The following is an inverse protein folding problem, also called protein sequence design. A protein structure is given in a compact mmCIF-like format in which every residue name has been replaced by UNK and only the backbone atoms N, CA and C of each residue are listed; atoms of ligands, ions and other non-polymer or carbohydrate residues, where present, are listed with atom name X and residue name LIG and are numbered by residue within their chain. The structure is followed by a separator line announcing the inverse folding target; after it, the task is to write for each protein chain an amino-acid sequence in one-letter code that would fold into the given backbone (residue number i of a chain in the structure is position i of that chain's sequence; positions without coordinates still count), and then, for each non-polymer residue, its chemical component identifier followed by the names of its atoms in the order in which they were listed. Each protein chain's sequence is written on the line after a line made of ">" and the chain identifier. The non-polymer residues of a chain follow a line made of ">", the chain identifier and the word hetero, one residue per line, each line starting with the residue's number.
data_IF_692315950519
#
_entry.id   IF_692315950519
#
_cell.length_a   1.000
_cell.length_b   1.000
_cell.length_c   1.000
_cell.angle_alpha   90.00
_cell.angle_beta   90.00
_cell.angle_gamma   90.00
#
_symmetry.space_group_name_H-M   'P 1'
#
loop_
_entity.id
_entity.type
_entity.pdbx_description
1 polymer ?
#
# COMPACT_ATOMS: atom_id res chain seq x y z
N UNK A 1 3.39 -24.28 -24.01
CA UNK A 1 2.80 -25.04 -22.32
C UNK A 1 4.16 -25.05 -21.28
N UNK A 2 4.21 -24.06 -20.06
CA UNK A 2 5.24 -24.15 -18.89
C UNK A 2 4.54 -24.68 -17.84
N UNK A 3 4.80 -24.84 -17.08
CA UNK A 3 3.99 -25.71 -15.80
C UNK A 3 4.95 -25.11 -14.61
N UNK A 4 4.02 -24.07 -14.24
CA UNK A 4 4.48 -23.16 -12.85
C UNK A 4 4.15 -24.12 -12.15
N UNK A 5 5.00 -25.00 -11.22
CA UNK A 5 4.64 -25.59 -9.90
C UNK A 5 5.00 -24.50 -8.91
N UNK A 6 4.12 -24.02 -7.86
CA UNK A 6 4.11 -23.07 -6.77
C UNK A 6 4.65 -23.80 -5.56
N UNK A 7 5.51 -23.66 -5.06
CA UNK A 7 5.85 -24.20 -3.89
C UNK A 7 5.46 -22.85 -2.46
N UNK A 8 5.30 -23.45 -1.36
CA UNK A 8 5.00 -23.03 -0.42
C UNK A 8 6.12 -23.26 0.77
N UNK A 9 6.60 -22.50 1.09
CA UNK A 9 7.82 -22.98 2.37
C UNK A 9 6.88 -21.97 3.29
N UNK A 10 6.78 -23.33 4.73
CA UNK A 10 6.44 -22.82 5.43
C UNK A 10 7.75 -22.83 6.52
N UNK A 11 8.06 -21.92 7.06
CA UNK A 11 8.82 -21.25 8.18
C UNK A 11 8.55 -22.39 9.25
N UNK A 12 9.35 -23.26 9.69
CA UNK A 12 9.00 -24.19 11.28
C UNK A 12 10.36 -23.86 11.73
N UNK A 13 11.06 -23.54 12.73
CA UNK A 13 12.23 -23.55 13.41
C UNK A 13 12.06 -25.14 14.11
N UNK A 14 13.08 -25.40 14.39
CA UNK A 14 12.82 -26.92 15.32
C UNK A 14 14.51 -27.21 15.01
N UNK A 15 15.63 -27.82 15.98
CA UNK A 15 16.25 -28.46 15.72
C UNK A 15 16.54 -29.87 15.97
N UNK A 16 17.20 -30.64 15.38
CA UNK A 16 16.88 -32.50 15.08
C UNK A 16 18.40 -33.03 14.56
N UNK A 17 19.01 -33.54 15.66
CA UNK A 17 20.45 -34.21 14.71
C UNK A 17 19.73 -35.59 14.60
N UNK A 18 19.87 -36.33 13.37
CA UNK A 18 20.87 -37.39 12.72
C UNK A 18 19.40 -38.47 12.46
N UNK A 19 19.40 -39.12 11.22
CA UNK A 19 19.58 -40.71 11.15
C UNK A 19 19.15 -40.46 9.57
N UNK A 20 20.72 -41.26 8.55
CA UNK A 20 21.22 -41.21 7.30
C UNK A 20 20.68 -41.87 6.58
N UNK A 21 21.10 -41.61 5.07
CA UNK A 21 21.05 -42.82 4.03
C UNK A 21 21.45 -42.20 2.71
N UNK A 22 22.64 -42.62 2.89
CA UNK A 22 23.18 -42.74 1.21
C UNK A 22 22.74 -42.12 0.39
N UNK A 23 24.74 -41.20 -0.04
CA UNK A 23 24.43 -41.07 -1.74
C UNK A 23 24.79 -39.29 -1.92
N UNK A 24 26.43 -38.76 -2.19
CA UNK A 24 26.79 -37.25 -2.47
C UNK A 24 25.95 -36.84 -4.13
N UNK A 25 24.57 -36.51 -3.84
CA UNK A 25 24.31 -35.61 -4.97
C UNK A 25 24.70 -34.18 -4.09
N UNK A 26 25.90 -33.67 -4.77
CA UNK A 26 26.27 -32.30 -4.15
C UNK A 26 25.28 -31.35 -5.11
N UNK A 27 24.50 -30.82 -4.67
CA UNK A 27 23.81 -30.07 -4.58
C UNK A 27 24.12 -28.86 -4.18
N UNK A 28 25.61 -28.32 -4.79
CA UNK A 28 25.91 -27.02 -4.27
C UNK A 28 25.65 -26.31 -4.97
N UNK A 29 24.52 -25.35 -4.35
CA UNK A 29 23.43 -24.29 -4.92
C UNK A 29 23.08 -23.81 -3.58
N UNK A 30 23.22 -23.70 -3.12
CA UNK A 30 23.32 -22.11 -1.67
C UNK A 30 23.07 -20.97 -2.68
N UNK A 31 21.55 -20.73 -2.85
CA UNK A 31 21.34 -19.63 -3.60
C UNK A 31 21.59 -18.69 -2.33
N UNK A 32 22.75 -18.23 -2.07
CA UNK A 32 23.09 -17.16 -1.40
C UNK A 32 21.74 -16.04 -1.24
N UNK A 33 21.15 -15.51 -0.59
CA UNK A 33 19.88 -15.15 -0.24
C UNK A 33 20.57 -13.38 -0.22
N UNK A 34 20.31 -12.76 -1.16
CA UNK A 34 21.21 -11.53 -1.27
C UNK A 34 20.72 -11.07 0.52
N UNK A 35 21.48 -9.91 0.67
CA UNK A 35 21.36 -9.30 2.21
C UNK A 35 19.84 -8.33 1.37
N UNK A 36 18.92 -8.55 1.98
CA UNK A 36 17.82 -7.93 2.19
C UNK A 36 18.38 -6.11 2.10
N UNK A 37 18.09 -5.17 1.00
CA UNK A 37 18.45 -3.63 1.02
C UNK A 37 17.61 -3.34 2.00
N UNK A 38 18.13 -3.14 3.41
CA UNK A 38 17.47 -2.41 4.57
C UNK A 38 17.21 -1.35 4.39
N UNK A 39 16.01 -0.83 3.63
CA UNK A 39 15.98 0.34 2.96
C UNK A 39 14.36 0.94 3.05
N UNK A 40 13.51 1.04 3.45
CA UNK A 40 12.31 2.11 3.65
C UNK A 40 11.57 0.83 2.48
N UNK A 41 11.30 -0.35 2.22
CA UNK A 41 10.24 -0.25 1.40
C UNK A 41 9.10 -1.66 1.69
N UNK A 42 8.03 -1.44 1.41
CA UNK A 42 6.95 -2.40 1.75
C UNK A 42 6.53 -3.28 0.71
N UNK A 43 6.38 -2.80 -0.53
CA UNK A 43 6.89 -4.01 -1.63
C UNK A 43 8.11 -3.89 -2.79
N UNK A 44 8.95 -5.11 -2.53
CA UNK A 44 9.95 -5.89 -2.90
C UNK A 44 9.74 -6.66 -3.96
N UNK A 45 9.72 -6.05 -5.33
CA UNK A 45 10.61 -7.22 -6.28
C UNK A 45 11.53 -7.68 -6.27
N UNK A 46 11.44 -9.41 -6.66
CA UNK A 46 12.60 -10.07 -6.26
C UNK A 46 12.89 -10.93 -7.49
N UNK A 47 13.97 -10.49 -8.45
CA UNK A 47 14.31 -11.46 -9.41
C UNK A 47 14.81 -12.18 -9.46
N UNK A 48 14.72 -13.59 -9.85
CA UNK A 48 15.56 -14.28 -9.38
C UNK A 48 16.38 -14.61 -10.94
N UNK A 49 17.79 -14.62 -10.59
CA UNK A 49 19.09 -15.04 -12.06
C UNK A 49 19.27 -16.56 -12.07
N UNK A 50 18.21 -17.83 -11.28
CA UNK A 50 19.04 -18.82 -11.31
C UNK A 50 20.07 -19.00 -10.95
N UNK A 51 21.14 -19.74 -10.79
CA UNK A 51 22.38 -19.57 -9.84
C UNK A 51 23.26 -18.22 -9.43
N UNK A 52 22.70 -17.33 -10.51
CA UNK A 52 23.28 -15.58 -10.14
C UNK A 52 22.76 -15.02 -8.93
N UNK A 53 23.01 -14.37 -8.15
CA UNK A 53 22.31 -13.16 -7.28
C UNK A 53 21.29 -13.17 -7.35
N UNK A 54 20.49 -13.24 -6.82
CA UNK A 54 18.69 -12.43 -6.78
C UNK A 54 19.24 -11.23 -6.59
N UNK A 55 18.08 -10.30 -7.43
CA UNK A 55 18.06 -9.04 -7.74
C UNK A 55 17.21 -8.23 -7.25
N UNK A 56 16.46 -7.20 -6.70
CA UNK A 56 16.19 -6.39 -5.70
C UNK A 56 15.39 -5.48 -6.19
N UNK A 57 13.93 -5.01 -6.28
CA UNK A 57 13.69 -3.34 -6.97
C UNK A 57 12.61 -2.84 -6.36
N UNK A 58 12.78 -2.11 -4.95
CA UNK A 58 11.75 -1.57 -4.66
C UNK A 58 10.93 -0.92 -5.21
N UNK A 59 9.55 -1.62 -5.20
CA UNK A 59 8.20 -0.95 -6.21
C UNK A 59 7.60 0.37 -5.08
N UNK A 60 7.22 0.29 -3.44
CA UNK A 60 6.99 1.26 -2.68
C UNK A 60 7.51 1.44 -1.66
N UNK A 61 7.63 2.70 -1.53
CA UNK A 61 8.76 3.44 -0.22
C UNK A 61 8.10 3.35 0.70
N UNK A 62 8.80 2.78 1.57
CA UNK A 62 7.99 2.67 3.41
C UNK A 62 7.90 3.77 3.65
N UNK A 63 7.04 4.32 4.52
CA UNK A 63 6.42 5.44 5.31
C UNK A 63 5.68 5.17 6.30
N UNK A 64 5.68 6.14 7.48
CA UNK A 64 4.65 6.22 8.31
C UNK A 64 3.18 6.86 8.11
N UNK A 65 2.44 6.02 7.61
CA UNK A 65 1.03 6.35 7.46
C UNK A 65 0.22 6.40 8.56
N UNK A 66 -0.44 7.19 9.03
CA UNK A 66 -1.33 7.05 10.68
C UNK A 66 -2.50 7.30 10.24
N UNK A 67 -3.35 6.70 10.10
CA UNK A 67 -5.16 6.95 9.78
C UNK A 67 -6.09 6.95 11.20
N UNK A 68 -6.72 8.06 11.19
CA UNK A 68 -7.50 8.15 12.36
C UNK A 68 -8.88 8.82 11.84
N UNK A 69 -10.09 8.34 12.12
CA UNK A 69 -11.37 8.45 12.09
C UNK A 69 -12.03 9.54 12.39
N UNK A 70 -12.55 10.37 12.18
CA UNK A 70 -13.41 11.69 12.56
C UNK A 70 -14.83 11.68 12.23
N UNK A 71 -15.81 12.10 12.82
CA UNK A 71 -17.05 11.82 12.78
C UNK A 71 -17.92 13.33 12.21
N UNK A 72 -16.45 14.52 12.07
CA UNK A 72 -17.12 16.17 11.90
C UNK A 72 -16.54 16.89 10.96
N UNK A 73 -14.71 16.14 11.33
CA UNK A 73 -13.67 16.83 10.72
C UNK A 73 -12.27 16.11 11.12
N UNK A 74 -11.96 16.55 10.33
CA UNK A 74 -10.10 16.11 10.52
C UNK A 74 -9.54 17.52 11.55
N UNK A 75 -8.76 16.85 12.69
CA UNK A 75 -8.03 17.93 13.34
C UNK A 75 -6.64 18.52 12.93
N UNK A 76 -6.63 18.64 12.49
CA UNK A 76 -5.27 19.01 11.49
C UNK A 76 -5.04 19.33 9.81
N UNK A 77 -4.61 20.40 9.75
CA UNK A 77 -5.14 21.14 8.02
C UNK A 77 -4.02 20.45 7.37
N UNK A 78 -2.94 19.71 7.87
CA UNK A 78 -2.10 18.95 6.76
C UNK A 78 -2.58 17.42 6.85
N UNK A 79 -3.78 17.33 7.30
CA UNK A 79 -4.08 15.68 7.03
C UNK A 79 -4.92 15.63 5.44
N UNK A 80 -4.59 14.71 5.22
CA UNK A 80 -5.48 13.94 4.22
C UNK A 80 -6.81 13.54 4.47
N UNK A 81 -8.11 14.05 4.19
CA UNK A 81 -9.35 13.74 4.36
C UNK A 81 -9.86 12.96 3.59
N UNK A 82 -10.39 11.77 3.61
CA UNK A 82 -11.58 11.11 2.56
C UNK A 82 -12.77 11.35 3.30
N UNK A 83 -13.42 11.21 2.56
CA UNK A 83 -15.09 11.39 3.08
C UNK A 83 -15.75 10.49 2.39
N UNK A 84 -16.61 9.74 3.46
CA UNK A 84 -17.38 8.60 2.72
C UNK A 84 -18.99 9.09 1.93
N UNK A 85 -19.48 10.49 1.77
CA UNK A 85 -20.47 10.85 1.22
C UNK A 85 -19.94 12.43 0.43
N UNK A 86 -20.16 12.06 -0.55
CA UNK A 86 -20.61 13.26 -1.45
C UNK A 86 -21.00 14.29 -1.48
N UNK A 87 -21.24 15.24 -1.93
CA UNK A 87 -20.18 16.30 -1.48
C UNK A 87 -19.72 16.33 -0.17
N UNK A 88 -18.58 17.05 -0.48
CA UNK A 88 -17.90 17.38 1.19
C UNK A 88 -18.40 17.29 2.11
N UNK A 89 -19.87 18.58 2.04
CA UNK A 89 -20.77 19.29 2.72
C UNK A 89 -22.52 18.14 3.58
N UNK A 90 -22.08 16.98 2.41
CA UNK A 90 -22.82 16.20 3.04
C UNK A 90 -23.13 15.67 4.58
N UNK A 91 -22.19 15.60 5.10
CA UNK A 91 -21.67 15.27 6.52
C UNK A 91 -21.67 13.65 6.21
N UNK A 92 -21.20 13.33 7.41
CA UNK A 92 -20.61 11.55 7.40
C UNK A 92 -19.47 10.92 7.85
N UNK A 93 -19.19 9.96 8.21
CA UNK A 93 -17.46 9.92 8.26
C UNK A 93 -16.51 10.39 7.59
N UNK A 94 -15.03 10.55 8.36
CA UNK A 94 -14.09 10.97 7.61
C UNK A 94 -12.85 10.30 8.19
N UNK A 95 -11.79 9.49 7.30
CA UNK A 95 -10.97 9.26 7.47
C UNK A 95 -10.08 10.39 7.53
N UNK A 96 -8.82 10.49 8.42
CA UNK A 96 -7.98 11.73 8.73
C UNK A 96 -6.83 10.33 8.00
N UNK A 97 -5.81 10.95 7.68
CA UNK A 97 -4.85 10.40 7.10
C UNK A 97 -3.33 11.42 7.13
N UNK A 98 -2.57 11.18 8.25
CA UNK A 98 -0.92 11.87 8.62
C UNK A 98 0.07 10.83 8.02
N UNK A 99 1.30 11.61 7.98
CA UNK A 99 2.46 11.50 7.48
C UNK A 99 2.28 10.70 5.70
N UNK A 100 3.40 9.78 5.67
CA UNK A 100 3.83 9.46 4.14
C UNK A 100 3.83 8.10 4.18
N UNK A 101 3.77 7.38 2.75
CA UNK A 101 3.92 6.12 2.39
C UNK A 101 2.40 5.93 2.05
N UNK A 102 2.66 4.36 2.10
CA UNK A 102 1.53 3.34 1.14
C UNK A 102 0.01 3.04 2.50
N UNK A 103 -0.91 3.11 2.24
CA UNK A 103 -2.18 2.78 2.96
C UNK A 103 -3.06 1.89 2.49
N UNK A 104 -3.37 0.80 2.82
CA UNK A 104 -4.26 -0.13 1.93
C UNK A 104 -5.39 0.25 2.99
N UNK A 105 -6.38 0.56 2.01
CA UNK A 105 -7.97 0.68 2.74
C UNK A 105 -8.37 -0.98 3.04
N UNK A 106 -8.30 -1.50 2.09
CA UNK A 106 -8.72 -3.24 2.86
C UNK A 106 -8.23 -4.07 3.92
N UNK A 107 -6.78 -3.25 4.44
CA UNK A 107 -6.59 -3.85 5.57
C UNK A 107 -7.16 -4.05 6.84
N UNK A 108 -7.73 -4.38 7.54
CA UNK A 108 -9.04 -4.31 8.61
C UNK A 108 -8.29 -4.21 9.89
N UNK A 109 -7.81 -3.09 10.03
CA UNK A 109 -7.87 -2.47 11.41
C UNK A 109 -7.62 -1.29 11.31
N UNK A 110 -8.13 -0.57 10.59
CA UNK A 110 -8.23 1.46 10.59
C UNK A 110 -9.34 1.52 12.04
N UNK A 111 -9.18 3.33 12.58
CA UNK A 111 -9.03 3.39 13.02
C UNK A 111 -10.13 3.29 14.14
N UNK A 112 -11.35 2.45 13.69
CA UNK A 112 -12.75 2.25 14.33
C UNK A 112 -13.27 1.18 14.10
N UNK A 113 -12.40 0.08 13.47
CA UNK A 113 -12.93 -1.39 13.11
C UNK A 113 -13.34 -1.75 12.04
N UNK A 114 -13.40 -0.59 11.31
CA UNK A 114 -14.11 -0.55 9.58
C UNK A 114 -13.43 -0.56 8.87
N UNK A 115 -13.88 -1.33 7.73
CA UNK A 115 -13.30 -1.21 6.30
C UNK A 115 -13.92 -0.05 5.72
N UNK A 116 -12.61 0.46 5.42
CA UNK A 116 -12.35 2.17 4.34
C UNK A 116 -12.74 1.59 2.60
N UNK A 117 -12.32 0.10 2.25
CA UNK A 117 -12.23 0.33 0.75
C UNK A 117 -13.53 0.01 0.37
N UNK A 118 -13.74 0.77 -0.70
CA UNK A 118 -14.93 1.10 -1.73
C UNK A 118 -16.07 1.82 -0.84
N UNK A 119 -14.91 2.80 -0.21
CA UNK A 119 -16.31 3.62 0.84
C UNK A 119 -15.65 5.43 0.42
N UNK A 120 -14.80 5.62 -0.21
CA UNK A 120 -14.60 7.09 -0.06
C UNK A 120 -15.18 7.95 -1.47
N UNK A 121 -15.94 8.59 -1.62
CA UNK A 121 -17.22 9.20 -2.43
C UNK A 121 -16.32 11.21 -2.54
N UNK A 122 -15.55 11.13 -1.69
CA UNK A 122 -14.24 12.51 -1.68
C UNK A 122 -13.44 12.83 -0.95
N UNK A 123 -12.66 13.96 -1.16
CA UNK A 123 -11.25 14.45 -0.98
C UNK A 123 -10.67 15.44 -0.57
N UNK A 124 -10.37 16.06 0.61
CA UNK A 124 -9.64 17.14 0.51
C UNK A 124 -7.88 17.14 0.91
N UNK A 125 -7.01 17.12 0.13
CA UNK A 125 -5.65 17.13 0.89
C UNK A 125 -4.98 18.23 1.54
N UNK A 126 -4.72 17.87 2.65
CA UNK A 126 -3.89 19.19 3.14
C UNK A 126 -2.34 19.07 3.26
N UNK A 127 -1.97 18.29 2.20
CA UNK A 127 -0.57 17.72 1.75
C UNK A 127 -0.24 17.65 0.55
N UNK A 128 1.13 18.11 -0.06
CA UNK A 128 1.21 18.59 -1.42
C UNK A 128 1.49 17.77 -2.58
N UNK A 129 1.24 16.22 -2.29
CA UNK A 129 0.97 15.57 -3.38
C UNK A 129 1.21 13.99 -3.43
N UNK A 130 0.24 13.54 -3.67
CA UNK A 130 0.17 11.79 -3.51
C UNK A 130 -0.67 11.34 -4.61
N UNK A 131 -1.88 10.24 -4.80
CA UNK A 131 -2.60 9.90 -5.40
C UNK A 131 -3.04 8.38 -4.76
N UNK A 132 -4.52 8.21 -5.72
CA UNK A 132 -5.31 7.24 -5.36
C UNK A 132 -5.70 5.69 -6.33
N UNK A 133 -4.84 4.69 -5.43
CA UNK A 133 -5.39 3.81 -6.43
C UNK A 133 -6.75 3.05 -6.32
N UNK A 134 -7.26 1.66 -7.54
CA UNK A 134 -8.40 1.72 -7.56
C UNK A 134 -8.20 -0.03 -6.93
N UNK A 135 -6.73 -0.39 -7.30
CA UNK A 135 -6.39 -1.78 -6.59
C UNK A 135 -5.57 -1.59 -5.91
N UNK A 136 -4.99 -2.64 -4.77
CA UNK A 136 -4.09 -3.22 -3.99
C UNK A 136 -3.27 -3.89 -5.05
N UNK A 137 -1.82 -3.56 -4.49
CA UNK A 137 -1.15 -4.47 -5.52
C UNK A 137 -0.19 -4.26 -6.52
N UNK A 138 0.15 -5.09 -7.42
CA UNK A 138 1.13 -5.03 -8.68
C UNK A 138 0.40 -3.98 -9.91
N UNK A 139 -0.85 -4.51 -9.53
CA UNK A 139 -1.79 -3.86 -10.69
C UNK A 139 -2.50 -3.03 -10.10
N UNK A 140 -2.51 -0.96 -10.02
CA UNK A 140 -3.02 -0.46 -9.24
C UNK A 140 -4.48 0.12 -10.04
N UNK A 141 -5.10 -0.43 -11.13
CA UNK A 141 -6.12 -0.31 -12.05
C UNK A 141 -5.97 1.39 -12.00
N UNK A 142 -7.24 1.96 -12.41
CA UNK A 142 -7.12 3.72 -12.55
C UNK A 142 -6.40 3.95 -11.36
N UNK A 143 -6.10 5.43 -11.74
CA UNK A 143 -5.10 5.73 -10.70
C UNK A 143 -5.37 7.34 -10.77
N UNK A 144 -5.57 8.10 -9.32
CA UNK A 144 -5.72 9.59 -9.43
C UNK A 144 -5.21 10.31 -8.51
N UNK A 145 -4.08 11.47 -9.33
CA UNK A 145 -3.57 11.46 -8.97
C UNK A 145 -4.08 13.54 -8.08
N UNK A 146 -3.17 13.77 -7.43
CA UNK A 146 -3.59 15.53 -6.89
C UNK A 146 -2.16 16.18 -6.91
N UNK A 147 -1.79 17.22 -6.57
CA UNK A 147 -0.48 17.69 -6.46
C UNK A 147 -0.78 19.52 -6.18
N UNK A 148 0.03 19.80 -5.22
CA UNK A 148 -0.53 21.33 -4.79
C UNK A 148 -1.10 21.51 -3.62
N UNK A 149 -0.51 22.17 -3.04
CA UNK A 149 -0.87 23.36 -1.59
C UNK A 149 -1.10 22.39 -0.08
N UNK A 150 -0.73 23.51 1.10
CA UNK A 150 -0.88 23.04 2.17
C UNK A 150 -2.55 23.87 2.43
N UNK A 151 -3.12 23.67 3.62
CA UNK A 151 -3.83 24.39 4.17
C UNK A 151 -5.19 25.05 3.19
N UNK A 152 -5.24 26.18 2.94
CA UNK A 152 -6.48 26.75 1.89
C UNK A 152 -6.65 26.77 0.74
N UNK A 153 -5.53 26.18 0.55
CA UNK A 153 -5.16 26.31 -1.08
C UNK A 153 -5.02 24.64 -1.18
N UNK A 154 -5.15 23.96 -0.42
CA UNK A 154 -5.74 22.10 -0.39
C UNK A 154 -6.20 21.74 -1.69
N UNK A 155 -5.41 20.90 -2.81
CA UNK A 155 -6.28 20.35 -3.60
C UNK A 155 -7.77 19.57 -2.96
N UNK A 156 -8.70 19.25 -3.36
CA UNK A 156 -10.15 18.94 -2.94
C UNK A 156 -10.67 18.59 -4.13
N UNK A 157 -11.73 16.89 -4.38
CA UNK A 157 -11.75 16.40 -5.17
C UNK A 157 -12.86 15.66 -5.18
N UNK A 158 -13.75 14.57 -5.80
CA UNK A 158 -14.84 14.02 -5.70
C UNK A 158 -14.42 12.65 -6.52
N UNK A 159 -14.97 11.40 -6.25
CA UNK A 159 -14.84 10.07 -6.80
C UNK A 159 -16.32 10.01 -7.67
N UNK A 160 -16.07 10.47 -9.05
CA UNK A 160 -17.19 10.36 -9.86
C UNK A 160 -16.67 9.68 -11.20
N UNK A 161 -15.72 8.96 -11.51
CA UNK A 161 -15.75 7.90 -12.31
C UNK A 161 -15.12 8.80 -13.78
N UNK A 162 -15.61 10.08 -13.91
CA UNK A 162 -15.53 10.68 -14.71
C UNK A 162 -13.50 11.07 -15.76
N UNK A 163 -13.15 11.34 -16.77
CA UNK A 163 -12.09 11.56 -17.19
C UNK A 163 -11.02 10.93 -16.23
N UNK A 164 -10.14 11.46 -15.60
CA UNK A 164 -9.18 10.61 -14.48
C UNK A 164 -9.07 10.50 -13.45
N UNK A 165 -10.85 10.47 -12.86
CA UNK A 165 -11.10 10.37 -11.54
C UNK A 165 -11.66 8.96 -11.09
N UNK A 166 -11.16 8.22 -10.09
CA UNK A 166 -11.69 7.08 -9.92
C UNK A 166 -13.25 6.96 -9.62
N UNK A 167 -13.75 6.36 -9.63
CA UNK A 167 -15.55 5.96 -9.30
C UNK A 167 -15.95 6.05 -8.40
N UNK A 168 -16.99 6.47 -7.72
CA UNK A 168 -17.14 5.95 -6.52
C UNK A 168 -17.18 4.77 -5.92
N UNK A 169 -16.92 4.96 -4.67
CA UNK A 169 -16.36 3.58 -3.66
C UNK A 169 -15.74 2.57 -4.61
N UNK A 170 -14.70 2.90 -5.17
CA UNK A 170 -13.75 2.00 -5.65
C UNK A 170 -12.20 2.19 -5.10
N UNK A 171 -12.16 3.12 -4.17
CA UNK A 171 -10.39 3.62 -3.91
C UNK A 171 -10.44 1.75 -2.62
N UNK A 172 -9.18 1.66 -2.89
CA UNK A 172 -8.93 0.90 -2.12
C UNK A 172 -7.55 1.16 -1.16
N UNK A 173 -6.61 2.08 -2.02
CA UNK A 173 -5.34 2.29 -1.70
C UNK A 173 -5.13 3.85 -1.92
N UNK A 174 -4.39 4.87 -0.76
CA UNK A 174 -3.82 5.88 -0.80
C UNK A 174 -2.48 5.55 -0.93
N UNK A 175 -1.25 6.59 -1.53
CA UNK A 175 -0.19 6.75 -1.43
C UNK A 175 -0.02 8.06 -1.47
N UNK A 176 1.01 8.22 -0.44
CA UNK A 176 1.46 9.97 -0.15
C UNK A 176 2.68 10.06 -0.32
N UNK A 177 2.87 10.72 -1.28
CA UNK A 177 4.14 11.10 -1.99
C UNK A 177 5.06 11.65 -0.69
N UNK A 178 4.79 12.97 -0.47
CA UNK A 178 5.19 13.86 0.61
C UNK A 178 4.48 13.56 2.15
N UNK A 179 5.09 14.20 2.58
CA UNK A 179 4.38 14.60 4.57
C UNK A 179 2.73 15.22 4.53
N UNK A 180 1.88 14.54 4.78
CA UNK A 180 0.57 15.13 5.51
C UNK A 180 1.09 15.34 7.08
#
# INVERSE_FOLDING_TARGET
>A
MRNTRRFRLQAAAGAGILAGLTGPIALTGAAQAAPTAKGDCQVTEITLHGSRPATHRCLRKEGTVTPNVSVVKCDNSRQLELFWDSPISAGGPVLCILGKGWLNLADGDQADGRNWNDKASAWRAGCSSGHFDENAGWSPGKQQYFDGGDGPSAPSGIFDGQQDHLANDTLTVVTLEKDC
#
